data_IF_294217604857
#
_entry.id   IF_294217604857
#
_cell.length_a   1.000
_cell.length_b   1.000
_cell.length_c   1.000
_cell.angle_alpha   90.00
_cell.angle_beta   90.00
_cell.angle_gamma   90.00
#
_symmetry.space_group_name_H-M   'P 1'
#
loop_
_entity.id
_entity.type
_entity.pdbx_description
1 polymer ?
#
# COMPACT_ATOMS: atom_id res chain seq x y z
N UNK A 1 19.93 12.96 40.38
CA UNK A 1 19.21 12.79 39.20
C UNK A 1 17.96 13.29 39.36
N UNK A 2 17.55 14.74 38.72
CA UNK A 2 16.21 14.95 38.98
C UNK A 2 15.11 13.98 38.41
N UNK A 3 14.20 13.14 38.94
CA UNK A 3 12.96 12.56 37.99
C UNK A 3 11.81 13.98 37.14
N UNK A 4 12.26 13.58 36.21
CA UNK A 4 11.45 14.02 35.24
C UNK A 4 9.77 13.97 36.06
N UNK A 5 8.94 15.04 36.21
CA UNK A 5 7.42 14.72 36.49
C UNK A 5 7.14 14.25 35.34
N UNK A 6 6.59 13.07 35.11
CA UNK A 6 5.76 12.79 34.14
C UNK A 6 4.49 13.58 34.17
N UNK A 7 4.24 14.77 33.36
CA UNK A 7 3.10 15.69 32.78
C UNK A 7 2.00 14.68 32.51
N UNK A 8 0.82 15.06 33.19
CA UNK A 8 -0.52 14.11 32.78
C UNK A 8 -0.26 14.55 31.39
N UNK A 9 -0.73 13.13 30.52
CA UNK A 9 -1.08 13.88 29.20
C UNK A 9 -2.35 14.48 29.65
N UNK A 10 -3.26 15.88 29.13
CA UNK A 10 -4.41 16.04 28.77
C UNK A 10 -5.09 15.06 28.22
N UNK A 11 -6.31 15.25 29.44
CA UNK A 11 -7.56 13.66 28.66
C UNK A 11 -8.10 14.18 27.30
N UNK A 12 -7.96 13.21 26.47
CA UNK A 12 -8.35 12.67 25.57
C UNK A 12 -9.66 13.25 25.00
N UNK A 13 -10.45 13.95 24.40
CA UNK A 13 -11.31 14.37 23.90
C UNK A 13 -12.18 13.26 23.58
N UNK A 14 -13.50 13.49 23.59
CA UNK A 14 -14.22 12.15 22.94
C UNK A 14 -15.10 12.31 21.68
N UNK A 15 -14.41 13.27 20.82
CA UNK A 15 -14.56 13.64 19.42
C UNK A 15 -13.03 13.78 18.79
N UNK A 16 -12.87 13.20 17.80
CA UNK A 16 -11.84 13.45 16.87
C UNK A 16 -11.25 15.23 16.50
N UNK A 17 -12.96 15.98 16.19
CA UNK A 17 -12.98 17.29 16.17
C UNK A 17 -12.90 17.90 17.23
N UNK A 18 -13.25 17.58 18.11
CA UNK A 18 -12.56 18.55 19.43
C UNK A 18 -10.79 18.59 19.48
N UNK A 19 -10.28 17.60 19.13
CA UNK A 19 -8.61 17.78 19.40
C UNK A 19 -7.75 19.03 18.41
N UNK A 20 -8.95 18.77 17.07
CA UNK A 20 -8.63 20.11 16.57
C UNK A 20 -8.70 21.26 17.12
N UNK A 21 -9.62 21.80 18.17
CA UNK A 21 -10.25 23.02 18.66
C UNK A 21 -9.16 23.26 19.89
N UNK A 22 -8.55 21.84 20.58
CA UNK A 22 -7.63 22.33 21.35
C UNK A 22 -6.18 22.32 21.09
N UNK A 23 -5.79 22.30 19.59
CA UNK A 23 -4.30 22.92 18.97
C UNK A 23 -4.13 24.51 19.18
N UNK A 24 -3.73 24.68 19.53
CA UNK A 24 -2.67 26.15 19.71
C UNK A 24 -2.45 26.85 18.82
N UNK A 25 -2.14 25.99 17.61
CA UNK A 25 -1.46 26.24 16.23
C UNK A 25 -2.34 26.06 15.26
N UNK A 26 -3.25 25.74 15.36
CA UNK A 26 -4.41 25.51 14.09
C UNK A 26 -4.17 27.20 13.33
N UNK A 27 -4.55 26.81 12.20
CA UNK A 27 -4.75 28.05 11.42
C UNK A 27 -6.14 27.89 10.96
N UNK A 28 -7.19 26.89 10.90
CA UNK A 28 -8.54 26.93 10.10
C UNK A 28 -9.37 26.90 11.70
N UNK A 29 -10.55 27.34 11.52
CA UNK A 29 -11.68 27.59 12.55
C UNK A 29 -12.11 26.36 13.26
N UNK A 30 -12.03 24.96 12.15
CA UNK A 30 -12.85 23.82 12.44
C UNK A 30 -12.82 23.15 11.19
N UNK A 31 -13.19 21.89 11.35
CA UNK A 31 -14.15 21.07 9.95
C UNK A 31 -15.50 21.40 9.71
N UNK A 32 -15.34 21.10 8.56
CA UNK A 32 -16.29 21.25 8.10
C UNK A 32 -18.06 20.63 7.91
N UNK A 33 -19.42 21.03 8.16
CA UNK A 33 -20.30 19.64 8.57
C UNK A 33 -20.39 18.97 8.10
N UNK A 34 -19.67 18.16 6.86
CA UNK A 34 -20.22 17.03 6.41
C UNK A 34 -18.70 15.96 7.11
N UNK A 35 -17.81 17.10 7.28
CA UNK A 35 -16.66 16.35 7.79
C UNK A 35 -16.94 15.65 9.23
N UNK A 36 -17.14 16.79 9.97
CA UNK A 36 -18.11 16.44 11.46
C UNK A 36 -19.03 15.70 11.92
N UNK A 37 -20.17 15.59 10.39
CA UNK A 37 -20.98 13.71 10.35
C UNK A 37 -20.01 12.73 9.86
N UNK A 38 -19.17 12.54 9.25
CA UNK A 38 -18.55 11.65 9.00
C UNK A 38 -17.32 11.56 9.95
N UNK A 39 -16.64 12.43 11.21
CA UNK A 39 -16.37 11.62 12.27
C UNK A 39 -17.25 11.25 13.06
N UNK A 40 -18.16 11.85 13.34
CA UNK A 40 -19.18 11.38 14.67
C UNK A 40 -19.85 10.23 14.02
N UNK A 41 -20.18 9.81 13.03
CA UNK A 41 -20.31 8.47 12.35
C UNK A 41 -19.63 7.42 12.37
N UNK A 42 -18.43 7.42 12.27
CA UNK A 42 -16.91 6.67 12.49
C UNK A 42 -16.98 6.81 13.82
N UNK A 43 -17.29 7.82 14.84
CA UNK A 43 -17.00 7.33 16.15
C UNK A 43 -18.04 6.65 16.80
N UNK A 44 -19.05 6.74 16.19
CA UNK A 44 -20.31 5.78 17.39
C UNK A 44 -20.48 4.75 16.42
N UNK A 45 -20.13 4.32 15.56
CA UNK A 45 -20.19 2.96 14.43
C UNK A 45 -19.22 1.93 13.91
N UNK A 46 -18.08 2.57 13.79
CA UNK A 46 -16.49 2.13 13.08
C UNK A 46 -15.23 1.84 14.33
N UNK A 47 -15.38 2.51 15.69
CA UNK A 47 -14.46 2.32 16.46
C UNK A 47 -13.49 1.23 16.59
N UNK A 48 -14.53 -0.25 16.62
CA UNK A 48 -14.23 -1.21 16.72
C UNK A 48 -14.38 -2.14 15.39
N UNK A 49 -14.89 -1.52 14.62
CA UNK A 49 -14.80 -2.34 13.19
C UNK A 49 -13.18 -1.79 12.55
N UNK A 50 -12.58 -3.65 12.13
CA UNK A 50 -11.20 -3.67 11.73
C UNK A 50 -11.14 -3.19 10.07
N UNK A 51 -12.05 -3.10 9.11
CA UNK A 51 -11.53 -2.54 7.94
C UNK A 51 -12.94 -1.69 7.76
N UNK A 52 -12.59 -0.02 7.75
CA UNK A 52 -13.61 0.98 7.79
C UNK A 52 -13.26 1.40 5.89
N UNK A 53 -13.83 1.92 5.50
CA UNK A 53 -14.27 2.92 4.55
C UNK A 53 -14.98 4.28 4.94
N UNK A 54 -14.41 5.53 4.47
CA UNK A 54 -14.74 6.92 4.23
C UNK A 54 -15.25 7.13 3.10
N UNK A 55 -16.12 7.51 2.92
CA UNK A 55 -16.68 8.22 1.47
C UNK A 55 -16.20 10.00 1.90
N UNK A 56 -15.61 10.84 0.82
CA UNK A 56 -15.34 11.94 1.26
C UNK A 56 -14.86 12.62 0.07
N UNK A 57 -15.60 13.16 -0.65
CA UNK A 57 -15.71 13.87 -1.97
C UNK A 57 -14.32 14.53 -2.28
N UNK A 58 -14.01 14.66 -3.34
CA UNK A 58 -12.51 15.63 -3.96
C UNK A 58 -12.79 16.79 -3.28
N UNK A 59 -11.32 17.33 -2.97
CA UNK A 59 -11.53 18.89 -2.01
C UNK A 59 -12.16 18.97 -0.76
N UNK A 60 -13.24 18.21 -0.01
CA UNK A 60 -14.08 18.24 0.72
C UNK A 60 -12.61 18.05 2.06
N UNK A 61 -11.56 17.82 2.03
CA UNK A 61 -10.43 17.90 3.30
C UNK A 61 -10.33 16.35 3.39
N UNK A 62 -9.96 15.08 2.88
CA UNK A 62 -9.68 13.80 3.63
C UNK A 62 -8.85 13.90 4.35
N UNK A 63 -7.99 14.71 4.04
CA UNK A 63 -6.57 14.04 4.91
C UNK A 63 -6.76 14.89 6.19
N UNK A 64 -7.72 15.82 6.29
CA UNK A 64 -7.77 16.59 7.23
C UNK A 64 -8.57 15.68 8.61
N UNK A 65 -9.28 14.73 8.25
CA UNK A 65 -10.71 13.45 8.62
C UNK A 65 -9.82 12.53 8.93
N UNK A 66 -9.03 11.94 7.76
CA UNK A 66 -7.71 11.32 8.18
C UNK A 66 -7.58 11.41 9.31
N UNK A 67 -6.20 12.43 9.46
CA UNK A 67 -5.80 12.85 10.44
C UNK A 67 -5.77 13.33 11.83
N UNK A 68 -7.40 13.57 12.02
CA UNK A 68 -7.87 13.47 13.28
C UNK A 68 -8.46 12.33 13.87
N UNK A 69 -8.98 11.43 12.85
CA UNK A 69 -9.54 10.24 13.44
C UNK A 69 -8.06 9.76 13.94
N UNK A 70 -6.95 9.64 12.68
CA UNK A 70 -5.85 9.18 13.37
C UNK A 70 -4.82 9.72 14.45
N UNK A 71 -5.03 10.78 14.64
CA UNK A 71 -4.47 11.55 15.76
C UNK A 71 -5.13 10.98 17.20
N UNK A 72 -6.73 11.01 17.20
CA UNK A 72 -7.35 10.58 18.12
C UNK A 72 -7.24 9.37 18.17
N UNK A 73 -7.15 8.15 17.69
CA UNK A 73 -6.66 7.19 18.03
C UNK A 73 -5.79 6.94 18.92
N UNK A 74 -4.64 7.52 18.07
CA UNK A 74 -2.87 7.65 18.69
C UNK A 74 -3.18 8.15 20.66
N UNK A 75 -3.55 9.15 20.83
CA UNK A 75 -4.19 10.22 21.71
C UNK A 75 -5.12 8.96 22.86
N UNK A 76 -6.27 8.42 22.11
CA UNK A 76 -7.50 7.69 22.92
C UNK A 76 -6.69 6.20 23.71
N UNK A 77 -5.83 5.29 22.80
CA UNK A 77 -6.01 4.01 22.58
C UNK A 77 -3.95 3.61 22.64
N UNK A 78 -3.01 4.60 22.93
CA UNK A 78 -2.09 4.44 22.59
C UNK A 78 -1.42 3.85 21.29
N UNK A 79 -2.35 4.13 20.34
CA UNK A 79 -1.68 3.05 18.89
C UNK A 79 -0.81 4.27 18.09
N UNK A 80 0.32 3.08 17.52
CA UNK A 80 0.92 3.21 16.44
C UNK A 80 0.39 3.22 15.23
N UNK A 81 0.26 4.99 14.87
CA UNK A 81 -0.70 4.84 13.34
C UNK A 81 0.12 5.63 12.45
N UNK A 82 -0.10 4.91 11.78
CA UNK A 82 0.56 5.23 10.50
C UNK A 82 -0.67 5.20 8.76
N UNK A 83 -0.08 6.52 8.37
CA UNK A 83 -0.93 7.00 7.41
C UNK A 83 -0.33 7.15 6.30
N UNK A 84 -0.74 6.32 5.05
CA UNK A 84 -0.12 6.23 3.65
C UNK A 84 -0.65 6.64 2.73
N UNK A 85 0.22 7.50 1.92
CA UNK A 85 0.16 8.05 0.70
C UNK A 85 0.25 7.21 -0.65
N UNK A 86 0.25 7.74 -1.96
CA UNK A 86 1.05 7.23 -2.81
C UNK A 86 1.67 7.29 -3.33
N UNK A 87 2.53 8.63 -2.98
CA UNK A 87 3.62 8.86 -3.61
C UNK A 87 4.90 10.19 -2.14
N UNK A 88 5.71 9.90 -2.80
CA UNK A 88 6.23 10.78 -1.55
C UNK A 88 6.20 12.23 -1.92
N UNK A 89 5.88 12.89 -2.73
CA UNK A 89 5.04 14.60 -2.80
C UNK A 89 3.98 14.32 -2.04
N UNK A 90 2.81 13.42 -2.10
CA UNK A 90 1.74 13.60 -1.10
C UNK A 90 2.17 13.59 0.34
N UNK A 91 3.47 12.64 0.98
CA UNK A 91 3.95 12.90 2.67
C UNK A 91 4.14 14.31 2.74
N UNK A 92 4.90 14.50 1.35
CA UNK A 92 5.45 16.11 2.02
C UNK A 92 4.32 16.90 2.54
N UNK A 93 3.36 17.09 1.70
CA UNK A 93 2.16 17.59 1.40
C UNK A 93 1.20 17.40 2.24
N UNK A 94 1.07 16.10 3.18
CA UNK A 94 0.62 16.23 4.24
C UNK A 94 1.18 16.50 5.90
N UNK A 95 2.17 16.38 5.68
CA UNK A 95 3.12 16.27 6.72
C UNK A 95 3.22 18.32 7.06
N UNK A 96 2.97 18.69 5.60
CA UNK A 96 3.22 20.35 5.88
C UNK A 96 1.62 21.04 6.05
N UNK A 97 0.69 20.36 5.09
CA UNK A 97 -0.64 20.58 5.95
C UNK A 97 -1.10 20.21 7.58
N UNK A 98 -0.66 18.98 7.87
CA UNK A 98 -0.82 18.78 9.68
C UNK A 98 -0.13 19.80 10.23
N UNK A 99 1.32 20.00 10.07
CA UNK A 99 2.13 21.17 10.78
C UNK A 99 1.40 22.79 10.94
N UNK A 100 1.27 23.06 9.66
CA UNK A 100 1.65 24.28 9.21
C UNK A 100 0.08 24.99 9.15
N UNK A 101 -1.42 24.25 8.65
CA UNK A 101 -2.51 24.21 9.24
C UNK A 101 -3.36 23.85 10.10
N UNK A 102 -3.57 22.71 10.16
CA UNK A 102 -4.18 22.16 11.72
C UNK A 102 -3.36 22.32 12.73
N UNK A 103 -1.61 22.59 12.98
CA UNK A 103 -1.37 22.19 14.21
C UNK A 103 -0.76 21.27 14.53
N UNK A 104 -1.13 20.08 13.76
CA UNK A 104 -0.74 18.49 14.45
C UNK A 104 0.38 18.67 14.14
N UNK A 105 1.67 17.40 14.84
CA UNK A 105 2.80 17.44 14.62
C UNK A 105 2.99 15.93 14.49
N UNK A 106 3.47 15.20 13.02
CA UNK A 106 3.68 14.04 12.54
C UNK A 106 5.18 13.82 11.73
N UNK A 107 5.49 12.95 11.87
CA UNK A 107 6.63 12.64 10.79
C UNK A 107 6.45 12.35 9.53
N UNK A 108 6.82 12.72 8.83
CA UNK A 108 7.09 12.32 7.53
C UNK A 108 8.77 11.05 7.01
N UNK A 109 7.93 10.12 6.59
CA UNK A 109 9.00 9.17 6.22
C UNK A 109 9.01 8.49 4.94
N UNK A 110 9.81 9.16 4.35
CA UNK A 110 10.29 9.23 2.86
C UNK A 110 12.30 8.45 2.64
N UNK A 111 11.84 7.81 1.67
CA UNK A 111 13.58 7.15 1.35
C UNK A 111 13.65 6.02 2.05
N UNK A 112 15.30 5.84 2.43
CA UNK A 112 15.56 4.40 2.82
C UNK A 112 15.43 4.24 4.52
N UNK A 113 14.81 3.63 5.09
CA UNK A 113 14.98 3.37 6.84
C UNK A 113 16.26 3.44 7.79
N UNK A 114 17.50 2.97 6.53
CA UNK A 114 18.29 3.15 6.92
C UNK A 114 18.54 4.84 7.76
N UNK A 115 18.24 5.81 6.77
CA UNK A 115 18.15 6.73 6.53
C UNK A 115 17.47 7.69 7.62
N UNK A 116 16.31 7.32 8.40
CA UNK A 116 14.71 7.89 8.99
C UNK A 116 15.35 8.88 9.94
N UNK A 117 15.26 9.50 10.37
CA UNK A 117 15.66 10.21 12.12
C UNK A 117 15.47 9.12 13.10
N UNK A 118 16.61 9.06 13.77
CA UNK A 118 16.53 8.58 15.20
C UNK A 118 15.30 9.17 15.58
N UNK A 119 15.15 10.57 16.17
CA UNK A 119 13.97 10.95 17.09
C UNK A 119 12.99 10.58 16.46
N UNK A 120 12.86 10.59 15.39
CA UNK A 120 11.09 10.26 14.88
C UNK A 120 10.59 9.06 15.06
N UNK A 121 11.99 8.24 14.30
CA UNK A 121 11.88 6.12 14.91
C UNK A 121 11.21 5.85 16.00
N UNK A 122 11.88 6.35 17.35
CA UNK A 122 11.30 6.75 18.53
C UNK A 122 9.76 6.86 18.88
N UNK A 123 10.09 7.86 18.23
CA UNK A 123 8.49 9.12 18.69
C UNK A 123 7.13 7.99 17.99
N UNK A 124 7.41 7.54 16.93
CA UNK A 124 6.58 6.28 16.00
C UNK A 124 6.63 5.33 16.76
N UNK A 125 7.51 4.82 17.24
CA UNK A 125 7.98 3.34 18.14
C UNK A 125 7.00 3.31 19.45
N UNK A 126 6.84 4.49 20.10
CA UNK A 126 6.42 4.54 21.38
C UNK A 126 5.06 5.70 21.42
N UNK A 127 4.32 5.77 19.77
CA UNK A 127 2.73 5.90 19.38
C UNK A 127 3.17 7.50 20.04
N UNK A 128 4.24 7.77 20.19
CA UNK A 128 4.35 9.35 20.29
C UNK A 128 3.61 10.15 19.42
N UNK A 129 4.19 10.08 18.09
CA UNK A 129 3.88 10.77 16.53
C UNK A 129 3.13 10.21 16.27
N UNK A 130 2.00 10.52 15.28
CA UNK A 130 1.42 9.76 13.88
C UNK A 130 2.86 9.67 13.07
N UNK A 131 2.96 8.36 12.09
CA UNK A 131 3.60 8.73 10.73
C UNK A 131 2.95 8.85 9.50
N UNK A 132 3.45 9.16 8.72
CA UNK A 132 3.25 9.26 7.22
C UNK A 132 4.43 9.18 6.28
N UNK A 133 3.90 7.92 5.29
CA UNK A 133 4.86 7.44 4.32
C UNK A 133 3.75 7.19 3.16
N UNK A 134 4.97 6.53 2.20
CA UNK A 134 4.05 5.33 1.25
C UNK A 134 3.75 4.28 0.82
N UNK A 135 3.06 4.15 0.66
CA UNK A 135 2.49 2.60 0.37
C UNK A 135 3.94 1.49 0.30
N UNK A 136 4.88 1.94 -0.89
CA UNK A 136 5.82 0.72 -0.64
C UNK A 136 6.61 0.79 0.61
N UNK A 137 6.71 1.82 1.13
CA UNK A 137 7.58 1.51 2.44
C UNK A 137 6.69 0.64 3.86
N UNK A 138 5.60 0.48 3.59
CA UNK A 138 4.48 -0.68 4.23
C UNK A 138 4.83 -2.17 3.27
N UNK A 139 4.25 -2.02 1.85
CA UNK A 139 4.39 -3.18 1.37
C UNK A 139 5.38 -3.39 0.24
N UNK A 140 6.33 -4.01 1.03
CA UNK A 140 7.64 -4.42 1.14
C UNK A 140 7.50 -5.79 1.68
N UNK A 141 8.84 -6.74 1.59
CA UNK A 141 9.33 -7.95 2.52
C UNK A 141 10.15 -7.44 3.49
N UNK A 142 10.13 -6.03 4.23
CA UNK A 142 11.07 -6.09 5.43
C UNK A 142 10.69 -4.73 5.68
N UNK A 143 9.36 -3.89 5.41
CA UNK A 143 8.98 -2.87 5.91
C UNK A 143 9.30 -2.38 7.72
N UNK A 144 9.94 -1.33 7.84
CA UNK A 144 10.54 -0.67 8.95
C UNK A 144 8.78 -0.45 9.75
N UNK A 145 7.93 -0.54 9.23
CA UNK A 145 6.64 0.05 9.71
C UNK A 145 5.91 -1.79 9.70
N UNK A 146 6.51 -2.50 10.61
CA UNK A 146 6.75 -3.66 10.67
C UNK A 146 5.17 -4.26 11.87
N UNK A 147 4.77 -3.41 12.51
CA UNK A 147 3.32 -3.43 13.45
C UNK A 147 2.60 -2.31 13.71
N UNK A 148 2.02 -1.68 12.58
CA UNK A 148 1.05 -0.53 13.08
C UNK A 148 -0.16 -0.91 13.91
N UNK A 149 -0.82 -0.07 14.52
CA UNK A 149 -2.24 -0.74 15.25
C UNK A 149 -2.89 -0.13 14.52
N UNK A 150 -2.92 1.03 14.06
CA UNK A 150 -3.91 1.63 12.83
C UNK A 150 -3.25 2.23 11.88
N UNK A 151 -3.65 1.74 10.70
CA UNK A 151 -3.27 2.34 8.99
C UNK A 151 -4.37 3.05 8.51
N UNK A 152 -4.23 4.60 7.93
CA UNK A 152 -5.25 4.87 7.26
C UNK A 152 -4.28 4.88 5.88
N UNK A 153 -5.24 4.69 4.51
CA UNK A 153 -5.09 4.36 3.42
C UNK A 153 -5.95 5.78 2.83
N UNK A 154 -4.93 6.48 1.94
CA UNK A 154 -5.03 8.01 1.82
C UNK A 154 -5.85 7.59 0.09
N UNK A 155 -6.37 7.73 -0.29
CA UNK A 155 -6.97 7.78 -2.12
C UNK A 155 -6.92 6.15 -2.05
N UNK A 156 -7.95 5.08 -2.00
CA UNK A 156 -7.57 3.84 -1.66
C UNK A 156 -7.56 3.69 -3.34
N UNK A 157 -8.53 4.35 -4.27
CA UNK A 157 -8.09 3.80 -5.60
C UNK A 157 -6.59 3.77 -6.10
N UNK A 158 -5.72 4.63 -5.98
CA UNK A 158 -4.39 4.59 -6.48
C UNK A 158 -3.83 3.30 -5.07
N UNK A 159 -4.07 3.31 -4.26
CA UNK A 159 -3.25 1.75 -3.49
C UNK A 159 -3.26 0.72 -4.12
N UNK A 160 -3.71 0.57 -5.45
CA UNK A 160 -4.10 -1.19 -6.33
C UNK A 160 -2.33 -1.61 -6.54
N UNK A 161 -2.17 -0.34 -7.46
CA UNK A 161 -1.00 -0.55 -7.80
C UNK A 161 0.22 -1.17 -6.77
N UNK A 162 -0.11 -0.38 -5.95
CA UNK A 162 1.30 -0.42 -5.01
C UNK A 162 0.88 -1.84 -4.13
N UNK A 163 -0.23 -1.65 -3.81
CA UNK A 163 -0.11 -3.16 -2.22
C UNK A 163 -0.17 -4.30 -3.17
N UNK A 164 -0.61 -4.46 -4.70
CA UNK A 164 -0.47 -5.49 -5.69
C UNK A 164 1.22 -5.95 -6.17
N UNK A 165 1.57 -4.42 -6.35
CA UNK A 165 3.23 -4.55 -6.32
C UNK A 165 4.30 -5.91 -5.67
N UNK A 166 4.02 -5.85 -4.27
CA UNK A 166 4.66 -7.08 -3.35
C UNK A 166 4.15 -8.27 -3.87
N UNK A 167 3.17 -8.83 -4.62
CA UNK A 167 3.18 -9.95 -5.01
C UNK A 167 3.22 -10.02 -6.71
N UNK A 168 3.78 -9.41 -7.45
CA UNK A 168 3.89 -8.75 -8.90
C UNK A 168 5.29 -9.28 -9.19
N UNK A 169 5.37 -10.09 -9.76
CA UNK A 169 6.66 -10.88 -10.62
C UNK A 169 6.56 -10.16 -12.04
N UNK A 170 7.78 -9.44 -12.01
CA UNK A 170 7.75 -8.66 -14.04
C UNK A 170 9.06 -8.96 -14.18
N UNK A 171 8.89 -9.75 -15.20
CA UNK A 171 10.42 -9.64 -16.04
C UNK A 171 10.49 -8.72 -17.10
N UNK A 172 11.27 -7.93 -17.11
CA UNK A 172 11.67 -6.61 -17.79
C UNK A 172 12.24 -6.96 -19.29
N UNK A 173 11.90 -7.23 -20.69
CA UNK A 173 12.81 -7.59 -21.87
C UNK A 173 13.86 -6.89 -22.02
N UNK A 174 13.52 -5.18 -21.45
CA UNK A 174 14.57 -4.02 -21.97
C UNK A 174 15.99 -4.21 -20.87
N UNK A 175 15.19 -4.79 -19.50
CA UNK A 175 16.26 -4.31 -18.04
C UNK A 175 17.50 -5.73 -18.32
N UNK A 176 18.59 -4.88 -18.47
CA UNK A 176 20.12 -6.12 -18.62
C UNK A 176 20.13 -7.18 -18.10
N UNK A 177 19.31 -6.69 -16.80
CA UNK A 177 20.05 -8.14 -15.12
C UNK A 177 18.58 -9.16 -16.05
N UNK A 178 17.34 -8.80 -16.64
CA UNK A 178 16.05 -9.96 -16.95
C UNK A 178 16.66 -10.34 -17.99
N UNK A 179 17.24 -10.27 -19.21
CA UNK A 179 17.32 -10.73 -20.13
C UNK A 179 17.96 -12.03 -20.62
N UNK A 180 18.50 -12.93 -19.58
CA UNK A 180 18.63 -14.32 -19.43
C UNK A 180 17.49 -14.90 -18.88
N UNK A 181 16.67 -14.10 -18.03
CA UNK A 181 15.76 -14.63 -17.21
C UNK A 181 14.40 -14.61 -18.18
N UNK A 182 13.78 -13.76 -19.02
CA UNK A 182 13.17 -13.45 -19.85
C UNK A 182 13.23 -14.67 -20.73
N UNK A 183 14.64 -15.07 -21.96
CA UNK A 183 15.00 -15.55 -22.81
C UNK A 183 14.13 -16.81 -22.40
N UNK A 184 14.92 -17.48 -20.94
CA UNK A 184 14.43 -18.85 -20.45
C UNK A 184 12.82 -19.10 -20.17
N UNK A 185 12.34 -18.10 -19.65
CA UNK A 185 10.62 -18.08 -19.61
C UNK A 185 10.04 -17.88 -20.82
N UNK A 186 10.37 -17.07 -22.00
CA UNK A 186 10.03 -17.03 -23.08
C UNK A 186 9.89 -18.43 -23.86
N UNK A 187 11.27 -19.34 -23.65
CA UNK A 187 11.43 -20.53 -24.15
C UNK A 187 10.41 -21.07 -23.94
N UNK A 188 10.02 -22.06 -22.36
CA UNK A 188 8.65 -22.57 -22.14
C UNK A 188 7.64 -22.18 -22.63
N UNK A 189 7.50 -20.35 -22.47
CA UNK A 189 5.85 -20.01 -22.80
C UNK A 189 5.56 -20.38 -24.54
N UNK A 190 6.84 -20.23 -25.33
CA UNK A 190 6.82 -21.03 -26.74
C UNK A 190 5.53 -22.18 -27.10
N UNK A 191 5.91 -23.18 -25.85
CA UNK A 191 4.55 -23.94 -26.73
C UNK A 191 3.49 -23.72 -26.12
N UNK A 192 2.99 -22.91 -25.35
CA UNK A 192 1.73 -22.47 -25.20
C UNK A 192 1.38 -20.98 -26.56
N UNK A 193 2.27 -20.57 -27.06
CA UNK A 193 1.84 -19.69 -27.68
C UNK A 193 2.06 -19.18 -29.23
N UNK A 194 1.18 -18.65 -30.41
CA UNK A 194 1.53 -18.92 -32.20
C UNK A 194 2.81 -18.22 -32.12
N UNK A 195 3.26 -18.92 -33.07
CA UNK A 195 4.31 -18.01 -34.02
C UNK A 195 4.83 -16.67 -34.05
N UNK A 196 3.65 -16.16 -34.29
CA UNK A 196 3.47 -14.52 -34.47
C UNK A 196 3.56 -14.40 -32.51
N UNK A 197 2.64 -14.63 -31.68
CA UNK A 197 2.75 -13.85 -30.51
C UNK A 197 3.77 -14.55 -29.91
N UNK A 198 4.99 -15.60 -30.19
CA UNK A 198 6.43 -15.65 -29.26
C UNK A 198 7.42 -14.65 -30.76
N UNK A 199 7.31 -14.35 -31.76
CA UNK A 199 7.97 -13.60 -32.31
C UNK A 199 7.65 -11.78 -31.44
N UNK A 200 6.64 -11.65 -31.58
CA UNK A 200 6.21 -10.28 -30.50
C UNK A 200 6.93 -9.96 -29.16
N UNK A 201 7.05 -11.35 -28.47
CA UNK A 201 7.33 -11.55 -26.84
C UNK A 201 8.65 -11.70 -26.86
N UNK A 202 9.46 -12.30 -27.76
CA UNK A 202 11.27 -11.99 -28.04
C UNK A 202 11.79 -10.72 -28.90
N UNK A 203 10.95 -10.05 -29.31
CA UNK A 203 11.11 -8.76 -29.79
C UNK A 203 11.91 -8.83 -31.25
N UNK A 204 11.47 -10.19 -32.33
CA UNK A 204 12.56 -10.94 -32.77
C UNK A 204 11.70 -10.17 -34.49
N UNK A 205 10.91 -8.85 -34.38
CA UNK A 205 11.06 -7.74 -35.27
C UNK A 205 11.19 -6.34 -35.21
N UNK A 206 12.43 -6.18 -35.64
CA UNK A 206 13.04 -4.63 -35.27
C UNK A 206 12.21 -3.33 -35.91
N UNK A 207 11.53 -2.56 -35.38
CA UNK A 207 10.84 -1.52 -35.64
C UNK A 207 9.53 -1.66 -36.19
N UNK A 208 9.04 -3.15 -35.79
CA UNK A 208 7.44 -3.25 -35.62
C UNK A 208 6.64 -2.78 -34.12
N UNK A 209 5.91 -1.68 -34.11
CA UNK A 209 5.46 -1.03 -32.83
C UNK A 209 4.42 -1.55 -32.71
N UNK A 210 4.59 -3.27 -31.50
CA UNK A 210 3.63 -3.70 -30.97
C UNK A 210 2.71 -3.05 -30.03
N UNK A 211 3.02 -1.63 -29.85
CA UNK A 211 1.91 -1.30 -29.04
C UNK A 211 -0.04 -1.57 -28.95
N UNK A 212 0.24 -2.07 -28.26
CA UNK A 212 -1.50 -2.29 -28.09
C UNK A 212 -1.57 -4.39 -27.60
N UNK A 213 -0.76 -4.86 -28.12
CA UNK A 213 -0.76 -6.31 -27.79
C UNK A 213 -0.11 -6.89 -26.60
N UNK A 214 -1.64 -7.18 -25.45
CA UNK A 214 -1.77 -7.45 -24.24
C UNK A 214 -2.41 -8.92 -24.35
N UNK A 215 -1.35 -10.38 -23.69
CA UNK A 215 -2.27 -11.56 -23.77
C UNK A 215 -2.26 -12.16 -22.39
N UNK A 216 -2.93 -12.70 -22.18
CA UNK A 216 -3.04 -14.08 -20.78
C UNK A 216 -3.02 -15.14 -21.16
N UNK A 217 -1.92 -16.02 -20.36
CA UNK A 217 -1.84 -17.87 -20.63
C UNK A 217 -3.46 -17.99 -20.29
N UNK A 218 -4.14 -18.73 -20.86
CA UNK A 218 -5.08 -19.74 -19.90
C UNK A 218 -4.58 -20.11 -18.60
N UNK A 219 -5.22 -20.42 -17.79
CA UNK A 219 -5.02 -20.75 -16.33
C UNK A 219 -4.96 -22.42 -16.56
N UNK A 220 -5.18 -22.99 -17.09
CA UNK A 220 -5.08 -24.59 -17.59
C UNK A 220 -4.11 -24.41 -18.10
N UNK A 221 -3.09 -24.09 -18.84
CA UNK A 221 -2.33 -23.91 -19.76
C UNK A 221 -0.51 -23.69 -18.96
N UNK A 222 -1.21 -22.35 -18.43
CA UNK A 222 -0.02 -21.88 -17.31
C UNK A 222 0.00 -23.19 -16.30
N UNK A 223 -1.36 -23.73 -15.47
CA UNK A 223 -0.62 -25.05 -14.19
C UNK A 223 0.19 -26.02 -15.17
N UNK A 224 0.03 -26.48 -16.61
CA UNK A 224 0.74 -27.33 -17.14
C UNK A 224 2.28 -26.95 -17.30
N UNK A 225 3.02 -25.69 -16.85
CA UNK A 225 4.46 -25.20 -17.31
C UNK A 225 4.81 -24.52 -15.77
N UNK A 226 3.72 -24.94 -14.59
CA UNK A 226 4.64 -24.28 -13.55
C UNK A 226 5.79 -24.85 -12.92
N UNK A 227 6.44 -26.47 -12.89
CA UNK A 227 7.21 -26.79 -12.25
C UNK A 227 8.48 -26.39 -13.03
N UNK A 228 8.15 -26.57 -14.47
CA UNK A 228 9.15 -25.85 -15.11
C UNK A 228 9.50 -24.48 -14.84
N UNK A 229 8.53 -23.14 -14.77
CA UNK A 229 9.01 -22.34 -14.58
C UNK A 229 9.81 -22.12 -13.28
N UNK A 230 9.15 -23.06 -12.50
CA UNK A 230 9.67 -22.55 -11.22
C UNK A 230 11.28 -23.16 -10.78
N UNK A 231 11.53 -24.21 -11.72
CA UNK A 231 12.56 -24.60 -11.89
C UNK A 231 13.85 -23.37 -12.75
N UNK A 232 13.65 -23.02 -13.48
CA UNK A 232 13.90 -21.81 -14.52
C UNK A 232 14.11 -20.21 -13.47
N UNK A 233 13.25 -19.96 -13.13
CA UNK A 233 13.16 -18.91 -12.01
C UNK A 233 14.02 -19.08 -11.10
N UNK A 234 14.13 -20.19 -10.39
CA UNK A 234 15.28 -19.90 -9.46
C UNK A 234 16.73 -20.43 -9.58
N UNK A 235 16.65 -20.83 -10.86
CA UNK A 235 18.43 -20.54 -11.46
C UNK A 235 18.55 -19.05 -11.67
N UNK A 236 18.11 -18.64 -12.15
CA UNK A 236 17.96 -16.99 -12.51
C UNK A 236 17.73 -15.98 -11.57
N UNK A 237 16.89 -15.92 -10.49
CA UNK A 237 17.10 -15.10 -9.65
C UNK A 237 17.78 -14.61 -8.54
N UNK A 238 18.58 -15.54 -8.70
CA UNK A 238 19.38 -15.35 -7.20
C UNK A 238 20.32 -13.94 -7.07
N UNK A 239 20.84 -13.42 -8.20
CA UNK A 239 21.26 -12.34 -8.46
C UNK A 239 20.70 -10.80 -8.68
N UNK A 240 19.51 -10.89 -9.16
CA UNK A 240 18.58 -9.68 -9.41
C UNK A 240 17.61 -9.34 -8.41
N UNK A 241 17.43 -7.90 -8.83
CA UNK A 241 16.09 -7.28 -8.38
C UNK A 241 14.50 -8.27 -8.11
N UNK A 242 14.83 -8.90 -8.67
CA UNK A 242 12.91 -9.78 -8.56
C UNK A 242 13.07 -11.26 -7.88
N UNK A 243 14.45 -11.21 -6.87
CA UNK A 243 14.48 -12.16 -5.82
C UNK A 243 12.95 -12.25 -4.58
N UNK A 244 12.67 -10.82 -4.53
CA UNK A 244 11.91 -10.79 -3.15
C UNK A 244 10.69 -11.18 -3.65
N UNK A 245 10.09 -10.73 -5.14
CA UNK A 245 9.05 -10.60 -5.76
C UNK A 245 8.59 -12.07 -6.02
N UNK A 246 9.50 -12.78 -6.40
CA UNK A 246 9.87 -14.58 -6.53
C UNK A 246 9.66 -14.68 -5.16
N UNK A 247 10.15 -14.87 -4.08
CA UNK A 247 9.66 -15.25 -3.32
C UNK A 247 8.31 -15.51 -2.62
N UNK A 248 7.39 -13.96 -2.50
CA UNK A 248 6.35 -14.14 -2.18
C UNK A 248 5.27 -14.48 -3.36
N UNK A 249 5.65 -15.41 -4.57
CA UNK A 249 4.76 -16.01 -5.26
C UNK A 249 4.90 -17.12 -5.54
N UNK A 250 6.17 -17.80 -5.83
CA UNK A 250 6.81 -18.97 -6.17
C UNK A 250 6.07 -20.29 -5.12
N UNK A 251 5.80 -20.71 -4.20
CA UNK A 251 4.89 -21.60 -3.72
C UNK A 251 3.54 -20.89 -3.86
N UNK A 252 2.51 -20.31 -4.22
CA UNK A 252 1.51 -19.70 -5.09
C UNK A 252 1.32 -19.76 -6.09
N UNK A 253 2.18 -20.16 -7.06
CA UNK A 253 2.27 -20.09 -8.51
C UNK A 253 0.22 -20.46 -9.49
N UNK A 254 -0.40 -21.48 -8.66
CA UNK A 254 -1.73 -21.86 -8.69
C UNK A 254 -2.51 -20.64 -8.86
N UNK A 255 -2.80 -20.04 -8.16
CA UNK A 255 -3.45 -18.61 -7.52
C UNK A 255 -2.76 -17.60 -8.26
N UNK A 256 -1.75 -17.70 -9.55
CA UNK A 256 -1.32 -17.01 -9.90
C UNK A 256 -1.62 -16.33 -10.98
N UNK A 257 -1.67 -15.76 -12.31
CA UNK A 257 -1.60 -15.29 -13.61
C UNK A 257 -0.49 -15.19 -14.66
N UNK A 258 -0.38 -15.40 -15.57
CA UNK A 258 0.63 -15.26 -16.56
C UNK A 258 0.28 -14.10 -17.54
N UNK A 259 0.83 -12.85 -17.43
CA UNK A 259 0.25 -11.80 -18.43
C UNK A 259 1.57 -11.85 -19.39
N UNK A 260 1.59 -11.36 -20.68
CA UNK A 260 2.50 -11.65 -21.97
C UNK A 260 2.00 -9.99 -22.21
N UNK A 261 2.97 -9.18 -22.57
CA UNK A 261 3.27 -7.83 -23.36
C UNK A 261 4.46 -7.96 -24.38
N UNK A 262 5.06 -6.96 -25.17
CA UNK A 262 6.15 -7.06 -25.94
C UNK A 262 7.46 -6.91 -25.17
N UNK A 263 7.11 -6.06 -24.09
CA UNK A 263 8.09 -5.67 -22.94
C UNK A 263 8.24 -6.49 -21.68
N UNK A 264 7.24 -7.00 -21.11
CA UNK A 264 7.19 -7.82 -20.01
C UNK A 264 6.69 -9.35 -20.00
N UNK A 265 7.09 -10.08 -19.22
CA UNK A 265 6.52 -11.29 -18.93
C UNK A 265 6.11 -11.00 -17.28
N UNK A 266 4.80 -10.94 -16.82
CA UNK A 266 4.17 -10.64 -15.99
C UNK A 266 3.06 -11.76 -14.99
N UNK A 267 3.80 -12.16 -13.47
CA UNK A 267 2.88 -13.11 -12.88
C UNK A 267 2.47 -12.48 -11.76
N UNK A 268 1.43 -12.28 -11.69
CA UNK A 268 0.67 -12.11 -10.15
C UNK A 268 -0.84 -12.59 -9.79
N UNK A 269 -1.41 -12.84 -8.67
CA UNK A 269 -2.17 -13.03 -7.87
C UNK A 269 -3.28 -12.08 -8.55
N UNK A 270 -4.61 -12.49 -9.33
CA UNK A 270 -5.90 -12.03 -9.12
C UNK A 270 -6.36 -11.11 -8.04
N UNK A 271 -6.09 -11.42 -6.73
CA UNK A 271 -6.51 -10.86 -5.40
C UNK A 271 -4.94 -10.49 -4.74
N UNK A 272 -4.64 -9.61 -4.08
CA UNK A 272 -3.45 -9.28 -3.59
C UNK A 272 -3.66 -9.64 -2.19
N UNK A 273 -2.67 -11.11 -1.51
CA UNK A 273 -2.93 -11.91 -0.20
C UNK A 273 -2.69 -10.96 0.93
N UNK A 274 -3.01 -9.86 0.88
CA UNK A 274 -2.54 -8.97 2.12
C UNK A 274 -2.67 -9.59 3.37
N UNK A 275 -3.68 -10.74 3.60
CA UNK A 275 -3.67 -11.30 4.81
C UNK A 275 -2.43 -12.37 5.08
N UNK A 276 -1.48 -12.12 4.47
CA UNK A 276 -0.03 -13.00 4.21
C UNK A 276 1.23 -12.02 5.04
N UNK A 277 0.43 -10.70 4.44
CA UNK A 277 1.25 -9.28 4.71
C UNK A 277 1.51 -8.82 6.29
N UNK A 278 1.80 -9.51 6.66
CA UNK A 278 1.63 -9.37 8.64
C UNK A 278 1.84 -7.56 9.33
N UNK A 279 2.54 -6.99 8.62
CA UNK A 279 2.31 -5.50 8.99
C UNK A 279 0.85 -4.87 8.75
N UNK A 280 0.56 -5.02 7.48
CA UNK A 280 -0.94 -4.99 7.00
C UNK A 280 -2.07 -5.88 7.42
N UNK A 281 -2.11 -7.08 7.93
CA UNK A 281 -3.01 -8.03 8.45
C UNK A 281 -3.35 -7.64 9.82
N UNK A 282 -2.18 -7.55 10.80
CA UNK A 282 -1.94 -7.80 11.79
C UNK A 282 -2.36 -6.70 12.95
N UNK A 283 -2.61 -5.10 12.03
CA UNK A 283 -3.01 -3.93 12.22
C UNK A 283 -4.54 -4.48 12.61
N UNK A 284 -5.04 -3.77 14.09
CA UNK A 284 -6.61 -3.33 14.60
C UNK A 284 -7.42 -2.93 13.59
N UNK A 285 -7.33 -1.83 12.95
CA UNK A 285 -8.29 -1.10 12.06
C UNK A 285 -7.04 -0.81 11.13
N UNK A 286 -7.61 -0.49 9.54
CA UNK A 286 -7.79 -0.05 8.46
C UNK A 286 -8.53 0.79 7.96
N UNK A 287 -8.15 1.58 8.03
CA UNK A 287 -9.23 3.03 7.08
C UNK A 287 -9.01 3.33 6.23
N UNK A 288 -9.49 3.42 4.94
CA UNK A 288 -9.78 3.46 3.25
C UNK A 288 -10.36 4.83 2.90
N UNK A 289 -10.21 5.44 2.96
CA UNK A 289 -10.19 7.05 2.19
C UNK A 289 -10.46 7.01 0.90
N UNK A 290 -11.41 7.77 0.83
CA UNK A 290 -11.82 7.71 -1.12
C UNK A 290 -13.09 8.40 -1.48
N UNK A 291 -12.79 9.22 -2.65
CA UNK A 291 -14.52 9.78 -3.06
C UNK A 291 -15.14 9.30 -3.73
N UNK A 292 -14.57 7.66 -4.49
CA UNK A 292 -15.76 6.68 -5.37
C UNK A 292 -15.42 5.36 -4.45
N UNK A 293 -16.43 5.02 -3.38
CA UNK A 293 -15.93 3.53 -2.98
C UNK A 293 -16.72 2.96 -3.86
N UNK A 294 -16.67 2.26 -4.83
CA UNK A 294 -17.01 1.58 -5.47
C UNK A 294 -18.13 0.26 -5.00
N UNK A 295 -19.15 0.47 -5.09
CA UNK A 295 -20.39 -0.60 -4.74
C UNK A 295 -20.18 -2.19 -4.90
N UNK A 296 -19.21 -2.21 -5.99
CA UNK A 296 -19.55 -4.04 -6.45
C UNK A 296 -18.20 -4.49 -5.55
N UNK A 297 -17.42 -4.41 -4.49
CA UNK A 297 -16.68 -4.83 -3.69
C UNK A 297 -15.18 -4.44 -4.13
N UNK A 298 -14.96 -3.43 -4.52
CA UNK A 298 -13.92 -2.70 -5.22
C UNK A 298 -12.20 -3.17 -4.47
N UNK A 299 -12.87 -2.38 -2.89
CA UNK A 299 -11.73 -2.26 -2.26
C UNK A 299 -11.87 -3.98 -1.59
N UNK A 300 -12.35 -4.62 -0.96
CA UNK A 300 -12.23 -5.91 -0.90
C UNK A 300 -11.29 -6.52 -1.98
N UNK A 301 -11.21 -6.37 -2.98
CA UNK A 301 -10.47 -6.51 -4.27
C UNK A 301 -9.10 -6.18 -4.22
N UNK A 302 -9.39 -5.24 -3.96
CA UNK A 302 -8.04 -4.28 -4.20
C UNK A 302 -6.90 -4.41 -3.13
N UNK A 303 -7.34 -4.64 -2.17
CA UNK A 303 -6.87 -4.76 -0.63
C UNK A 303 -6.73 -6.50 0.03
N UNK A 304 -7.48 -7.31 -0.78
CA UNK A 304 -7.75 -8.77 -0.14
C UNK A 304 -8.81 -8.90 0.99
N UNK A 305 -9.10 -8.17 1.48
CA UNK A 305 -9.55 -8.04 2.99
C UNK A 305 -11.19 -8.64 2.36
N UNK A 306 -11.77 -9.55 3.32
CA UNK A 306 -13.21 -10.31 3.31
C UNK A 306 -14.44 -8.72 3.16
N UNK A 307 -14.33 -8.29 4.09
CA UNK A 307 -15.37 -7.21 4.17
C UNK A 307 -14.60 -5.47 4.56
N UNK A 308 -15.13 -4.75 3.98
CA UNK A 308 -15.48 -3.15 4.66
C UNK A 308 -16.60 -2.83 4.39
N UNK A 309 -16.55 -2.34 6.10
CA UNK A 309 -17.70 -1.41 6.39
C UNK A 309 -18.02 0.10 5.99
N UNK A 310 -18.82 0.36 5.65
CA UNK A 310 -19.22 1.57 4.42
C UNK A 310 -19.80 2.89 5.49
#
# INVERSE_FOLDING_TARGET
MAFKKTIPLPPVPDSPEQILLDLPRRKIPGVLLHQGEIIKTYVSQAVDTPDVALQLPTGSGKTLVGLLIAEWRRRKFRERVLFLCPNKQLVNQVVEQANDLYGLTVHGFTGKSSGFDPVAKAEYGGAERLGVTTYSALFNTNPFFNNPDLIVVDDAHAAENYIAKLWTFVIERRNPEHQAIHAAVASIIRALLSSSDYSRLIGAQEGVNYTGWVDKVPTPYFAKIHDELISVIDTYVTAIDLRYTWKMIRDHLFACHLYLTPDEIMIRPLIPPTWEHKPFADAKQRIYMSATLGAGGDLERLTGRKSVMR
#
